data_IF_436044568848
#
_entry.id   IF_436044568848
#
_cell.length_a   1.000
_cell.length_b   1.000
_cell.length_c   1.000
_cell.angle_alpha   90.00
_cell.angle_beta   90.00
_cell.angle_gamma   90.00
#
_symmetry.space_group_name_H-M   'P 1'
#
loop_
_entity.id
_entity.type
_entity.pdbx_description
1 polymer ?
#
# COMPACT_ATOMS: atom_id res chain seq x y z
N UNK A 1 59.10 -49.53 -27.50
CA UNK A 1 60.07 -48.26 -27.07
C UNK A 1 58.69 -47.51 -25.83
N UNK A 2 59.37 -47.04 -24.88
CA UNK A 2 59.18 -46.15 -23.93
C UNK A 2 58.17 -45.59 -23.61
N UNK A 3 57.25 -45.75 -22.78
CA UNK A 3 55.19 -44.91 -22.35
C UNK A 3 56.01 -43.85 -21.84
N UNK A 4 55.74 -42.76 -22.51
CA UNK A 4 55.92 -41.35 -22.50
C UNK A 4 55.06 -40.84 -21.76
N UNK A 5 55.16 -40.53 -20.44
CA UNK A 5 54.25 -39.99 -19.32
C UNK A 5 53.51 -38.98 -19.83
N UNK A 6 52.22 -38.44 -19.76
CA UNK A 6 51.36 -37.00 -20.12
C UNK A 6 51.72 -36.63 -18.92
N UNK A 7 52.66 -35.72 -18.47
CA UNK A 7 52.96 -35.14 -17.44
C UNK A 7 52.66 -33.31 -17.53
N UNK A 8 53.01 -33.30 -18.85
CA UNK A 8 53.19 -31.85 -19.08
C UNK A 8 51.19 -30.98 -19.19
N UNK A 9 50.78 -32.24 -19.60
CA UNK A 9 49.21 -31.16 -19.77
C UNK A 9 48.90 -30.74 -18.59
N UNK A 10 48.55 -31.90 -17.89
CA UNK A 10 47.83 -31.80 -16.32
C UNK A 10 48.64 -30.15 -15.51
N UNK A 11 49.22 -29.87 -15.65
CA UNK A 11 50.19 -28.36 -14.78
C UNK A 11 49.59 -27.14 -15.88
N UNK A 12 49.71 -27.23 -17.09
CA UNK A 12 48.96 -26.28 -18.16
C UNK A 12 47.47 -26.14 -17.64
N UNK A 13 46.69 -27.03 -17.70
CA UNK A 13 45.10 -27.13 -17.51
C UNK A 13 44.87 -26.94 -16.25
N UNK A 14 45.98 -27.11 -15.30
CA UNK A 14 45.73 -25.94 -13.95
C UNK A 14 46.05 -24.65 -13.58
N UNK A 15 46.80 -24.70 -14.79
CA UNK A 15 47.20 -22.98 -15.02
C UNK A 15 46.11 -22.20 -15.12
N UNK A 16 45.49 -23.09 -16.16
CA UNK A 16 44.65 -22.31 -16.96
C UNK A 16 43.45 -22.17 -16.02
N UNK A 17 42.84 -22.76 -15.32
CA UNK A 17 42.30 -23.01 -14.32
C UNK A 17 42.01 -22.09 -13.04
N UNK A 18 43.26 -21.67 -12.76
CA UNK A 18 43.80 -21.13 -11.63
C UNK A 18 43.30 -19.64 -12.29
N UNK A 19 43.98 -19.16 -13.18
CA UNK A 19 43.84 -18.03 -14.76
C UNK A 19 42.41 -17.29 -14.70
N UNK A 20 41.23 -18.35 -14.94
CA UNK A 20 40.08 -17.89 -14.60
C UNK A 20 39.32 -17.67 -13.45
N UNK A 21 39.03 -18.26 -11.95
CA UNK A 21 39.07 -17.43 -11.31
C UNK A 21 39.12 -15.70 -10.57
N UNK A 22 39.83 -15.12 -11.42
CA UNK A 22 39.59 -13.87 -10.70
C UNK A 22 38.74 -13.64 -11.61
N UNK A 23 38.46 -13.77 -12.83
CA UNK A 23 37.69 -13.33 -13.89
C UNK A 23 36.42 -13.11 -13.20
N UNK A 24 35.79 -14.54 -12.80
CA UNK A 24 34.62 -14.83 -12.54
C UNK A 24 34.39 -13.82 -11.14
N UNK A 25 35.07 -13.95 -10.42
CA UNK A 25 35.00 -13.03 -8.97
C UNK A 25 35.08 -11.24 -9.24
N UNK A 26 35.55 -10.87 -10.67
CA UNK A 26 35.17 -9.36 -10.61
C UNK A 26 34.21 -9.61 -11.48
N UNK A 27 33.61 -10.49 -12.07
CA UNK A 27 32.18 -9.94 -12.76
C UNK A 27 31.10 -10.50 -11.67
N UNK A 28 31.46 -11.15 -10.39
CA UNK A 28 30.23 -10.58 -9.87
C UNK A 28 30.61 -9.75 -8.65
N UNK A 29 31.58 -8.89 -8.67
CA UNK A 29 32.06 -7.40 -8.06
C UNK A 29 31.32 -6.14 -9.25
N UNK A 30 31.26 -6.67 -10.66
CA UNK A 30 30.86 -5.50 -11.65
C UNK A 30 29.50 -6.24 -11.78
N UNK A 31 28.92 -6.83 -11.82
CA UNK A 31 27.38 -6.79 -10.99
C UNK A 31 26.78 -5.88 -10.03
N UNK A 32 26.96 -4.46 -10.28
CA UNK A 32 26.66 -3.33 -9.33
C UNK A 32 25.36 -3.57 -8.87
N UNK A 33 25.05 -3.33 -7.70
CA UNK A 33 23.66 -2.70 -7.32
C UNK A 33 22.71 -2.68 -8.35
N UNK A 34 21.59 -3.12 -8.70
CA UNK A 34 20.45 -2.98 -9.71
C UNK A 34 20.22 -1.38 -9.18
N UNK A 35 20.37 -0.22 -10.70
CA UNK A 35 20.65 0.84 -9.99
C UNK A 35 18.48 0.58 -9.91
N UNK A 36 17.72 1.44 -9.05
CA UNK A 36 16.56 2.14 -9.05
C UNK A 36 16.18 2.95 -9.86
N UNK A 37 15.65 2.35 -10.74
CA UNK A 37 15.14 3.53 -11.94
C UNK A 37 14.77 4.68 -11.43
N UNK A 38 15.41 5.57 -11.43
CA UNK A 38 15.33 6.86 -11.25
C UNK A 38 14.58 7.93 -12.40
N UNK A 39 14.90 7.61 -13.73
CA UNK A 39 14.91 8.26 -14.73
C UNK A 39 13.45 8.23 -15.27
N UNK A 40 12.81 8.88 -15.32
CA UNK A 40 11.59 9.11 -16.80
C UNK A 40 11.40 8.55 -17.49
N UNK A 41 10.78 7.36 -17.43
CA UNK A 41 9.70 6.41 -18.55
C UNK A 41 8.78 7.09 -19.20
N UNK A 42 9.31 8.27 -19.96
CA UNK A 42 8.17 8.88 -20.71
C UNK A 42 8.28 8.54 -21.81
N UNK A 43 7.22 7.91 -21.93
CA UNK A 43 7.01 7.61 -23.76
C UNK A 43 6.10 9.07 -23.74
N UNK A 44 6.08 10.19 -25.51
CA UNK A 44 5.74 11.80 -25.49
C UNK A 44 4.16 11.84 -25.12
N UNK A 45 3.55 10.44 -25.31
CA UNK A 45 2.34 10.56 -24.09
C UNK A 45 1.51 9.31 -23.44
N UNK A 46 2.23 8.86 -22.61
CA UNK A 46 2.07 8.57 -21.47
C UNK A 46 0.37 8.11 -20.80
N UNK A 47 0.27 6.82 -20.06
CA UNK A 47 -0.97 6.39 -19.11
C UNK A 47 -0.55 7.44 -18.24
N UNK A 48 -1.88 7.69 -17.41
CA UNK A 48 -1.75 8.12 -16.41
C UNK A 48 -2.29 6.97 -15.27
N UNK A 49 -1.42 7.19 -14.28
CA UNK A 49 -1.58 6.06 -12.95
C UNK A 49 -2.85 5.68 -12.63
N UNK A 50 -3.74 4.50 -12.27
CA UNK A 50 -4.62 4.59 -12.11
C UNK A 50 -5.15 3.25 -10.86
N UNK A 51 -6.03 3.68 -10.59
CA UNK A 51 -6.49 2.68 -9.28
C UNK A 51 -8.10 2.21 -9.05
N UNK A 52 -8.58 1.25 -8.55
CA UNK A 52 -10.43 1.33 -8.83
C UNK A 52 -10.84 2.18 -7.99
N UNK A 53 -10.55 2.11 -6.73
CA UNK A 53 -10.96 2.93 -5.54
C UNK A 53 -9.95 3.51 -4.48
N UNK A 54 -10.19 4.27 -4.01
CA UNK A 54 -9.54 4.80 -2.24
C UNK A 54 -10.46 4.30 -0.96
N UNK A 55 -9.62 3.88 -0.07
CA UNK A 55 -10.74 3.53 0.86
C UNK A 55 -9.89 4.37 1.99
N UNK A 56 -10.72 4.72 3.11
CA UNK A 56 -10.24 5.32 4.26
C UNK A 56 -10.21 4.17 5.22
N UNK A 57 -8.84 3.61 6.03
CA UNK A 57 -9.00 2.15 7.16
C UNK A 57 -10.02 3.32 8.24
N UNK A 58 -10.48 1.98 8.94
CA UNK A 58 -11.01 2.04 10.24
C UNK A 58 -9.91 0.80 10.83
N UNK A 59 -9.34 1.94 11.87
CA UNK A 59 -8.97 1.16 13.14
C UNK A 59 -9.52 0.96 14.27
N UNK A 60 -9.04 0.31 15.34
CA UNK A 60 -9.47 -0.12 16.67
C UNK A 60 -8.09 0.16 17.42
N UNK A 61 -8.08 0.93 17.96
CA UNK A 61 -6.40 1.57 18.54
C UNK A 61 -5.86 1.86 17.39
N UNK A 62 -4.67 0.60 17.18
CA UNK A 62 -3.23 0.63 16.82
C UNK A 62 -3.66 -0.05 15.54
N UNK A 63 -4.34 -1.25 15.43
CA UNK A 63 -4.86 -2.05 14.83
C UNK A 63 -6.10 -1.93 13.71
N UNK A 64 -5.56 -1.79 12.54
CA UNK A 64 -6.74 -1.72 11.04
C UNK A 64 -7.29 -2.67 11.03
N UNK A 65 -8.89 -2.48 11.26
CA UNK A 65 -9.83 -3.44 10.91
C UNK A 65 -10.10 -3.73 9.44
N UNK A 66 -10.33 -5.63 9.25
CA UNK A 66 -10.20 -5.72 8.10
C UNK A 66 -12.00 -5.79 7.44
N UNK A 67 -12.02 -5.02 5.83
CA UNK A 67 -13.10 -4.82 5.78
C UNK A 67 -14.07 -6.24 5.03
N UNK A 68 -12.73 -7.39 4.91
CA UNK A 68 -13.06 -8.72 4.23
C UNK A 68 -13.68 -9.54 4.84
N UNK A 69 -13.82 -9.72 6.57
CA UNK A 69 -14.00 -10.29 7.60
C UNK A 69 -14.75 -9.57 8.56
N UNK A 70 -15.54 -10.02 9.30
CA UNK A 70 -15.99 -9.74 10.87
C UNK A 70 -14.29 -9.75 11.52
N UNK A 71 -14.73 -8.34 12.18
CA UNK A 71 -13.60 -8.07 13.56
C UNK A 71 -13.76 -8.50 15.10
N UNK A 72 -13.00 -9.27 15.45
CA UNK A 72 -14.28 -9.58 16.86
C UNK A 72 -13.98 -8.46 17.72
N UNK A 73 -14.58 -7.48 18.56
CA UNK A 73 -14.50 -6.70 19.53
C UNK A 73 -15.25 -7.28 20.50
N UNK A 74 -14.57 -6.90 21.99
CA UNK A 74 -15.00 -7.32 23.11
C UNK A 74 -16.26 -5.80 23.57
N UNK A 75 -16.91 -6.96 24.13
CA UNK A 75 -18.02 -6.31 24.81
C UNK A 75 -18.37 -4.48 25.29
N UNK A 76 -16.61 -4.56 25.81
CA UNK A 76 -16.64 -3.52 26.96
C UNK A 76 -16.16 -2.31 25.87
N UNK A 77 -15.76 -2.90 24.54
CA UNK A 77 -15.04 -1.70 23.25
C UNK A 77 -16.39 -0.69 24.08
N UNK A 78 -15.29 0.45 23.25
CA UNK A 78 -16.07 1.64 23.44
C UNK A 78 -16.00 2.53 21.63
N UNK A 79 -17.24 3.29 21.45
CA UNK A 79 -16.67 3.49 20.17
C UNK A 79 -15.20 4.89 19.95
N UNK A 80 -15.13 5.46 20.86
CA UNK A 80 -14.00 6.32 20.68
C UNK A 80 -12.63 5.85 20.82
N UNK A 81 -12.37 4.51 21.39
CA UNK A 81 -11.58 3.31 21.00
C UNK A 81 -11.27 3.07 19.08
N UNK A 82 -12.41 3.17 18.36
CA UNK A 82 -12.45 3.29 16.96
C UNK A 82 -11.46 4.72 16.42
N UNK A 83 -11.22 4.43 15.28
CA UNK A 83 -10.29 6.06 14.70
C UNK A 83 -10.31 5.63 13.01
N UNK A 84 -10.29 6.83 12.17
CA UNK A 84 -9.68 7.03 11.26
C UNK A 84 -8.58 7.95 10.79
N UNK A 85 -7.70 7.38 9.78
CA UNK A 85 -7.02 8.79 9.00
C UNK A 85 -7.00 8.72 8.35
N UNK A 86 -6.94 10.18 7.55
CA UNK A 86 -7.02 11.16 6.36
C UNK A 86 -5.76 11.41 5.86
N UNK A 87 -4.77 10.81 6.40
CA UNK A 87 -3.55 11.15 5.78
C UNK A 87 -3.55 10.49 4.61
N UNK A 88 -2.82 10.85 3.71
CA UNK A 88 -2.49 9.98 2.13
C UNK A 88 -1.82 9.15 2.18
N UNK A 89 -0.78 8.93 3.14
CA UNK A 89 -0.06 7.53 3.58
C UNK A 89 -0.82 6.62 4.33
N UNK A 90 -1.93 7.13 4.95
CA UNK A 90 -2.63 6.02 5.84
C UNK A 90 -3.76 5.24 4.43
N UNK A 91 -4.58 6.11 3.90
CA UNK A 91 -5.23 5.55 2.80
C UNK A 91 -4.42 4.23 1.89
N UNK A 92 -5.74 3.63 2.00
CA UNK A 92 -5.69 2.05 1.07
C UNK A 92 -5.84 2.16 -0.43
N UNK A 93 -5.20 1.74 -1.20
CA UNK A 93 -5.86 1.64 -3.38
C UNK A 93 -6.02 0.55 -2.77
N UNK A 94 -7.29 0.00 -3.79
CA UNK A 94 -7.92 -0.51 -4.42
C UNK A 94 -7.07 -1.08 -6.21
N UNK A 95 -6.57 -2.10 -6.21
CA UNK A 95 -6.08 -2.51 -7.44
C UNK A 95 -5.21 -0.91 -8.16
N UNK A 96 -3.60 -0.66 -7.61
CA UNK A 96 -3.04 0.42 -7.72
C UNK A 96 -2.80 -0.19 -9.49
N UNK A 97 -2.33 0.15 -10.35
CA UNK A 97 -2.12 -0.20 -11.77
C UNK A 97 -1.36 1.10 -12.50
N UNK A 98 -0.63 0.81 -13.40
CA UNK A 98 0.35 1.77 -14.12
C UNK A 98 0.46 1.01 -15.72
N UNK A 99 -0.08 1.42 -16.60
CA UNK A 99 0.34 0.50 -17.97
C UNK A 99 1.80 0.84 -18.46
N UNK A 100 2.33 1.69 -18.45
CA UNK A 100 3.76 1.87 -18.92
C UNK A 100 4.95 0.99 -17.75
N UNK A 101 4.59 0.73 -16.63
CA UNK A 101 5.28 0.22 -15.37
C UNK A 101 5.88 1.16 -14.59
N UNK A 102 5.44 2.61 -14.40
CA UNK A 102 5.97 3.16 -13.67
C UNK A 102 5.87 2.69 -12.46
N UNK A 103 7.55 3.57 -11.58
CA UNK A 103 7.08 3.20 -9.89
C UNK A 103 6.07 4.57 -9.31
N UNK A 104 5.49 3.87 -8.45
CA UNK A 104 4.14 4.84 -7.80
C UNK A 104 5.22 5.80 -6.19
N UNK A 105 4.86 6.80 -6.10
CA UNK A 105 5.18 7.62 -5.00
C UNK A 105 5.18 6.73 -3.99
N UNK A 106 6.22 7.62 -2.54
CA UNK A 106 6.11 6.37 -1.45
C UNK A 106 5.51 8.29 -0.43
N UNK A 107 4.46 8.54 -0.02
CA UNK A 107 3.43 7.46 -0.24
C UNK A 107 2.77 7.90 -1.30
N UNK A 108 1.36 6.90 -1.89
CA UNK A 108 1.59 7.05 -3.50
C UNK A 108 0.40 8.21 -3.76
N UNK A 109 -0.39 8.46 -2.38
CA UNK A 109 -1.41 9.42 -2.33
C UNK A 109 -1.12 10.84 -1.59
N UNK A 110 -1.70 11.75 -2.17
CA UNK A 110 -1.63 13.29 -1.37
C UNK A 110 -2.94 13.91 -1.87
N UNK A 111 -3.31 14.74 -0.67
CA UNK A 111 -4.52 15.82 -0.79
C UNK A 111 -4.13 16.94 -1.76
N UNK A 112 -4.66 17.57 -2.89
CA UNK A 112 -4.55 18.69 -3.51
C UNK A 112 -4.11 20.28 -2.65
N UNK A 113 -5.10 20.24 -1.64
CA UNK A 113 -5.04 21.03 -0.19
C UNK A 113 -3.93 20.93 0.71
N UNK A 114 -3.73 21.78 1.58
CA UNK A 114 -2.80 21.64 2.70
C UNK A 114 -3.46 20.72 3.92
N UNK A 115 -4.86 20.95 3.60
CA UNK A 115 -5.11 20.03 4.41
C UNK A 115 -6.32 19.07 4.25
N UNK A 116 -6.42 17.82 4.73
CA UNK A 116 -7.01 16.67 4.38
C UNK A 116 -8.66 17.44 4.73
N UNK A 117 -10.08 16.52 4.38
CA UNK A 117 -10.81 16.86 4.71
C UNK A 117 -11.19 16.14 5.93
N UNK A 118 -12.42 16.83 6.67
CA UNK A 118 -12.81 16.38 7.84
C UNK A 118 -13.57 14.22 7.42
N UNK A 119 -13.18 13.28 8.44
CA UNK A 119 -13.95 12.54 8.45
C UNK A 119 -13.92 12.19 9.76
N UNK A 120 -15.18 11.44 9.53
CA UNK A 120 -15.83 10.37 10.89
C UNK A 120 -16.20 9.06 10.70
N UNK A 121 -16.46 8.77 11.61
CA UNK A 121 -16.85 7.08 12.06
C UNK A 121 -19.01 7.18 11.93
N UNK A 122 -18.93 6.12 11.11
CA UNK A 122 -20.68 6.25 10.95
C UNK A 122 -20.55 4.37 11.31
N UNK A 123 -21.73 3.98 11.82
CA UNK A 123 -22.14 3.32 12.52
C UNK A 123 -23.74 2.44 11.84
N UNK A 124 -24.09 1.03 11.91
CA UNK A 124 -25.00 0.65 11.03
C UNK A 124 -25.25 -1.24 11.78
N UNK A 125 -26.17 -1.57 11.64
CA UNK A 125 -26.26 -3.19 11.56
C UNK A 125 -25.62 -3.51 10.50
N UNK A 126 -25.29 -4.74 10.56
CA UNK A 126 -24.29 -5.36 9.28
C UNK A 126 -25.26 -6.11 8.45
N UNK A 127 -26.69 -6.21 9.04
CA UNK A 127 -27.84 -6.47 8.19
C UNK A 127 -27.92 -5.59 7.31
N UNK A 128 -28.38 -4.40 7.94
CA UNK A 128 -28.64 -3.14 6.95
C UNK A 128 -27.71 -1.89 6.68
N UNK A 129 -26.24 -2.13 6.49
CA UNK A 129 -25.28 -1.32 6.52
C UNK A 129 -25.73 -0.05 5.90
N UNK A 130 -26.71 -0.17 4.44
CA UNK A 130 -26.77 1.40 4.10
C UNK A 130 -28.10 2.69 4.88
N UNK A 131 -28.00 1.60 6.10
CA UNK A 131 -29.05 2.50 7.52
C UNK A 131 -28.33 2.68 8.47
N UNK A 132 -27.83 3.95 8.39
CA UNK A 132 -26.65 4.39 10.02
C UNK A 132 -28.45 4.32 11.23
N UNK A 133 -27.40 3.52 12.06
CA UNK A 133 -28.12 3.91 14.14
C UNK A 133 -28.48 4.89 13.77
N UNK A 134 -29.80 5.24 14.24
CA UNK A 134 -30.30 6.62 14.77
C UNK A 134 -30.49 6.36 16.06
N UNK A 135 -29.95 7.13 17.32
CA UNK A 135 -28.92 7.43 17.31
C UNK A 135 -27.48 7.47 17.02
N UNK A 136 -26.63 7.47 17.05
CA UNK A 136 -25.18 7.23 16.02
C UNK A 136 -25.01 6.68 18.36
N UNK A 137 -23.75 5.53 17.79
CA UNK A 137 -23.07 5.28 19.44
C UNK A 137 -22.52 6.52 20.21
N UNK A 138 -22.75 7.10 21.27
CA UNK A 138 -21.74 7.29 22.47
C UNK A 138 -20.66 7.04 22.30
N UNK A 139 -19.78 8.17 22.10
CA UNK A 139 -18.53 7.75 21.61
C UNK A 139 -17.45 7.10 23.32
N UNK A 140 -17.76 7.80 24.68
CA UNK A 140 -17.39 7.41 25.61
C UNK A 140 -18.32 6.16 26.35
N UNK A 141 -19.18 5.64 25.83
CA UNK A 141 -19.88 4.72 26.52
C UNK A 141 -20.17 3.26 25.63
N UNK A 142 -19.49 1.77 26.59
CA UNK A 142 -19.19 0.82 26.15
C UNK A 142 -20.19 0.66 24.72
N UNK A 143 -20.41 -0.51 24.12
CA UNK A 143 -21.19 -1.00 23.05
C UNK A 143 -22.71 -2.06 23.93
N UNK A 144 -21.84 -2.56 24.91
CA UNK A 144 -22.76 -3.37 25.98
C UNK A 144 -23.74 -2.80 26.72
N UNK A 145 -23.09 -1.20 27.31
CA UNK A 145 -23.89 -0.15 28.02
C UNK A 145 -24.90 0.51 27.13
N UNK A 146 -24.69 0.10 25.82
CA UNK A 146 -25.91 0.86 25.41
C UNK A 146 -26.67 -0.36 24.42
N UNK A 147 -26.62 -1.55 24.76
CA UNK A 147 -27.48 -2.76 24.67
C UNK A 147 -26.83 -2.91 22.88
N UNK A 148 -25.65 -2.74 22.78
CA UNK A 148 -25.05 -3.40 21.36
C UNK A 148 -24.40 -4.71 21.00
N UNK A 149 -23.88 -5.27 22.59
CA UNK A 149 -23.27 -6.22 22.83
C UNK A 149 -23.91 -7.41 21.63
N UNK A 150 -23.41 -8.54 21.54
CA UNK A 150 -24.05 -9.58 20.45
C UNK A 150 -24.73 -9.49 19.25
N UNK A 151 -24.80 -8.57 18.82
CA UNK A 151 -25.03 -7.57 17.64
C UNK A 151 -23.59 -7.78 16.37
N UNK A 152 -23.93 -7.68 15.35
CA UNK A 152 -23.32 -7.25 14.16
C UNK A 152 -22.81 -5.72 13.49
N UNK A 153 -22.07 -5.22 13.74
CA UNK A 153 -22.23 -4.14 13.41
C UNK A 153 -21.55 -3.79 12.29
N UNK A 154 -21.83 -2.78 11.62
CA UNK A 154 -20.59 -2.38 10.00
C UNK A 154 -20.27 -0.80 10.75
N UNK A 155 -19.31 -0.33 10.61
CA UNK A 155 -18.55 0.39 10.68
C UNK A 155 -17.99 1.13 8.93
N UNK A 156 -17.88 2.74 8.88
CA UNK A 156 -17.26 2.73 7.90
C UNK A 156 -16.74 4.41 8.25
N UNK A 157 -15.77 4.71 7.46
CA UNK A 157 -15.37 6.28 7.53
C UNK A 157 -16.27 6.82 6.76
N UNK A 158 -16.85 8.24 6.88
CA UNK A 158 -17.70 9.29 5.78
C UNK A 158 -16.90 10.25 6.06
N UNK A 159 -16.82 10.90 4.75
CA UNK A 159 -16.04 12.20 4.66
C UNK A 159 -17.54 13.08 4.90
N UNK A 160 -16.94 14.20 5.54
CA UNK A 160 -17.58 15.17 5.41
C UNK A 160 -18.09 16.28 4.52
N UNK A 161 -19.04 15.93 3.74
CA UNK A 161 -19.16 16.71 2.25
C UNK A 161 -20.46 18.30 3.14
N UNK A 162 -19.95 18.58 4.33
CA UNK A 162 -20.33 19.96 4.53
C UNK A 162 -19.32 21.46 3.54
N UNK A 163 -18.25 20.23 3.33
CA UNK A 163 -17.37 21.79 2.65
C UNK A 163 -16.86 20.84 1.49
N UNK A 164 -16.27 21.46 0.02
CA UNK A 164 -15.46 21.09 -0.80
C UNK A 164 -14.34 20.23 -0.56
N UNK A 165 -14.85 18.73 -1.03
CA UNK A 165 -13.21 17.93 -0.95
C UNK A 165 -12.62 18.33 -1.96
N UNK A 166 -11.21 18.20 -1.24
CA UNK A 166 -9.97 18.69 -2.09
C UNK A 166 -10.02 17.39 -3.18
N UNK A 167 -9.06 17.39 -4.05
CA UNK A 167 -9.14 16.02 -5.19
C UNK A 167 -7.69 15.19 -4.55
N UNK A 168 -7.83 13.88 -4.29
CA UNK A 168 -7.05 13.16 -4.28
C UNK A 168 -5.81 12.56 -5.18
N UNK A 169 -4.90 12.81 -5.67
CA UNK A 169 -3.80 12.61 -6.28
C UNK A 169 -3.25 11.34 -6.01
N UNK A 170 -3.28 10.40 -7.22
CA UNK A 170 -2.57 9.23 -7.13
C UNK A 170 -1.30 9.72 -7.64
N UNK A 171 -0.17 9.46 -7.19
CA UNK A 171 1.20 9.82 -7.93
C UNK A 171 2.60 8.85 -8.55
N UNK A 172 2.74 8.63 -9.55
CA UNK A 172 3.75 8.16 -9.87
C UNK A 172 5.20 8.65 -9.80
N UNK A 173 6.62 8.47 -9.59
CA UNK A 173 7.91 9.44 -9.40
C UNK A 173 8.49 9.03 -10.69
N UNK A 174 8.26 7.93 -12.23
CA UNK A 174 8.54 7.72 -13.22
C UNK A 174 7.78 8.21 -14.55
N UNK A 175 6.71 8.33 -14.18
CA UNK A 175 5.50 8.85 -15.08
C UNK A 175 5.11 10.24 -16.07
N UNK A 176 4.78 9.99 -16.90
CA UNK A 176 4.18 11.36 -17.51
C UNK A 176 3.27 10.71 -17.98
N UNK A 177 2.23 11.25 -17.99
CA UNK A 177 1.39 12.30 -16.60
C UNK A 177 2.38 11.34 -15.67
N UNK A 178 2.59 12.13 -14.56
CA UNK A 178 2.86 11.67 -13.18
C UNK A 178 1.64 10.98 -12.08
N UNK A 179 0.24 12.22 -12.41
CA UNK A 179 -0.54 11.86 -11.38
C UNK A 179 -1.95 12.09 -12.47
N UNK A 180 -3.09 11.58 -11.10
CA UNK A 180 -4.00 11.54 -11.62
C UNK A 180 -5.25 11.35 -10.55
N UNK A 181 -6.48 12.34 -10.57
CA UNK A 181 -7.22 12.47 -9.50
C UNK A 181 -8.18 11.07 -9.36
N UNK A 182 -8.31 10.49 -7.90
CA UNK A 182 -8.53 9.24 -7.65
C UNK A 182 -9.91 9.85 -6.79
N UNK A 183 -10.85 9.03 -6.61
CA UNK A 183 -12.02 9.11 -5.63
C UNK A 183 -12.07 7.83 -4.57
N UNK A 184 -12.32 8.58 -3.07
CA UNK A 184 -12.48 8.07 -1.99
C UNK A 184 -14.18 7.41 -1.97
N UNK A 185 -13.80 5.93 -1.64
CA UNK A 185 -15.16 5.56 -1.18
C UNK A 185 -15.86 5.42 0.06
#
# INVERSE_FOLDING_TARGET
MKSKKCVGFLPWLLLCALSLTPFFAQAVRSSGAWQELTEQTAAINGTPPQADSVTIPVYQGSVQLRSDAANPVDYSAKPSQFSTSDAGSALTLTNPHDTEGDIFAVPPLVWQAERAPTVTLVWADAATPDTPLDPQPVSNISFCAQNLAGRHLAVWSQLDTSTAIPPLWLLTRTGVPYNTAVEVL
#
